data_IF_019939268852
#
_entry.id   IF_019939268852
#
_cell.length_a   1.000
_cell.length_b   1.000
_cell.length_c   1.000
_cell.angle_alpha   90.00
_cell.angle_beta   90.00
_cell.angle_gamma   90.00
#
_symmetry.space_group_name_H-M   'P 1'
#
loop_
_entity.id
_entity.type
_entity.pdbx_description
1 polymer ?
#
# COMPACT_ATOMS: atom_id res chain seq x y z
N UNK A 1 11.41 23.54 15.59
CA UNK A 1 11.82 23.63 14.18
C UNK A 1 12.07 22.15 13.17
N UNK A 2 13.24 21.25 13.62
CA UNK A 2 13.40 19.99 13.24
C UNK A 2 12.51 19.17 13.26
N UNK A 3 11.62 18.86 14.56
CA UNK A 3 10.60 18.02 15.00
C UNK A 3 9.30 18.38 14.04
N UNK A 4 8.98 19.38 13.81
CA UNK A 4 8.05 20.02 12.76
C UNK A 4 7.93 19.03 11.04
N UNK A 5 9.36 19.95 11.12
CA UNK A 5 9.60 18.87 9.55
C UNK A 5 9.55 17.55 9.37
N UNK A 6 10.34 17.45 10.58
CA UNK A 6 10.05 15.67 10.51
C UNK A 6 8.65 14.62 10.32
N UNK A 7 7.79 15.34 11.58
CA UNK A 7 6.50 14.86 11.08
C UNK A 7 5.71 15.54 10.47
N UNK A 8 6.17 16.40 9.45
CA UNK A 8 5.56 16.86 8.17
C UNK A 8 5.87 16.00 7.29
N UNK A 9 7.20 15.72 6.98
CA UNK A 9 8.34 14.49 6.15
C UNK A 9 7.08 13.07 6.41
N UNK A 10 7.17 12.53 7.46
CA UNK A 10 6.20 11.31 7.86
C UNK A 10 4.64 11.21 7.51
N UNK A 11 4.00 12.38 8.05
CA UNK A 11 2.58 12.67 7.69
C UNK A 11 2.81 12.62 5.51
N UNK A 12 3.62 13.47 4.99
CA UNK A 12 3.96 13.17 3.35
C UNK A 12 3.93 11.71 2.78
N UNK A 13 4.82 10.94 3.49
CA UNK A 13 5.10 9.69 3.75
C UNK A 13 3.79 8.86 3.37
N UNK A 14 3.13 9.08 4.83
CA UNK A 14 1.78 8.43 5.14
C UNK A 14 0.80 8.60 3.69
N UNK A 15 0.50 10.36 3.49
CA UNK A 15 -0.57 10.49 2.55
C UNK A 15 -0.02 9.65 0.79
N UNK A 16 1.22 10.09 0.35
CA UNK A 16 1.95 9.36 -0.64
C UNK A 16 1.70 8.08 -0.50
N UNK A 17 1.70 6.65 0.31
CA UNK A 17 1.18 5.76 0.47
C UNK A 17 -0.01 5.57 0.48
N UNK A 18 -0.99 6.30 1.15
CA UNK A 18 -2.83 6.27 1.34
C UNK A 18 -2.83 6.42 -0.41
N UNK A 19 -2.47 7.47 -1.11
CA UNK A 19 -3.02 7.43 -2.30
C UNK A 19 -2.67 6.78 -3.16
N UNK A 20 -1.62 6.13 -3.13
CA UNK A 20 -1.55 4.62 -4.28
C UNK A 20 -1.97 3.72 -3.45
N UNK A 21 -2.38 3.07 -1.93
CA UNK A 21 -3.12 2.16 -2.04
C UNK A 21 -4.86 2.46 -2.35
N UNK A 22 -5.23 3.76 -2.26
CA UNK A 22 -6.56 3.79 -2.70
C UNK A 22 -6.87 3.59 -4.22
N UNK A 23 -5.88 4.37 -4.83
CA UNK A 23 -5.88 3.75 -6.05
C UNK A 23 -6.58 2.23 -6.43
N UNK A 24 -5.16 0.93 -5.90
CA UNK A 24 -5.67 -0.35 -6.02
C UNK A 24 -6.67 -0.24 -5.24
N UNK A 25 -7.15 0.16 -4.09
CA UNK A 25 -8.55 -0.09 -3.70
C UNK A 25 -9.49 0.07 -4.10
N UNK A 26 -9.99 1.44 -5.08
CA UNK A 26 -10.95 1.69 -6.07
C UNK A 26 -10.97 0.54 -7.04
N UNK A 27 -9.97 0.39 -7.94
CA UNK A 27 -9.42 -1.15 -8.40
C UNK A 27 -10.18 -2.11 -8.41
N UNK A 28 -10.69 -2.41 -7.31
CA UNK A 28 -10.93 -3.75 -6.84
C UNK A 28 -12.16 -3.86 -6.55
N UNK A 29 -12.81 -2.31 -6.18
CA UNK A 29 -14.35 -2.15 -5.73
C UNK A 29 -15.16 -1.92 -7.56
N UNK A 30 -14.56 -1.17 -8.23
CA UNK A 30 -15.38 -0.73 -9.81
C UNK A 30 -14.66 -1.54 -10.53
N UNK A 31 -13.89 -2.40 -10.91
CA UNK A 31 -12.82 -2.75 -11.83
C UNK A 31 -12.04 -4.60 -11.33
N UNK A 32 -13.07 -5.15 -10.86
CA UNK A 32 -12.89 -6.40 -9.97
C UNK A 32 -12.83 -7.35 -10.89
N UNK A 33 -12.73 -7.69 -11.91
CA UNK A 33 -12.01 -8.58 -13.11
C UNK A 33 -10.80 -8.11 -13.47
N UNK A 34 -10.52 -7.17 -13.04
CA UNK A 34 -8.98 -6.34 -13.64
C UNK A 34 -8.04 -7.03 -12.05
N UNK A 35 -8.47 -6.52 -10.99
CA UNK A 35 -8.18 -7.36 -9.58
C UNK A 35 -7.98 -8.55 -9.44
N UNK A 36 -8.92 -9.30 -10.29
CA UNK A 36 -9.19 -10.94 -10.17
C UNK A 36 -7.76 -11.61 -11.28
N UNK A 37 -7.80 -10.53 -12.14
CA UNK A 37 -6.66 -11.55 -13.08
C UNK A 37 -5.20 -10.93 -12.26
N UNK A 38 -4.64 -9.77 -11.97
CA UNK A 38 -3.66 -9.80 -10.91
C UNK A 38 -4.06 -10.78 -9.44
N UNK A 39 -4.72 -11.19 -9.27
CA UNK A 39 -4.83 -12.19 -7.80
C UNK A 39 -4.44 -13.67 -8.95
N UNK A 40 -4.90 -14.12 -10.04
CA UNK A 40 -4.73 -15.18 -10.64
C UNK A 40 -2.93 -15.41 -10.92
N UNK A 41 -2.94 -14.30 -12.14
CA UNK A 41 -1.15 -14.35 -11.87
C UNK A 41 -0.03 -13.65 -11.41
N UNK A 42 -0.74 -13.23 -10.32
CA UNK A 42 1.32 -12.69 -9.39
C UNK A 42 0.78 -13.91 -7.97
N UNK A 43 -0.60 -14.06 -7.51
CA UNK A 43 -0.79 -14.90 -6.36
C UNK A 43 -1.00 -16.19 -6.25
N UNK A 44 -1.22 -16.47 -7.73
CA UNK A 44 -1.54 -17.95 -7.78
C UNK A 44 -3.09 -18.81 -6.94
N UNK A 45 -4.23 -17.22 -6.92
CA UNK A 45 -5.30 -17.25 -6.42
C UNK A 45 -6.38 -17.57 -7.53
N UNK A 46 -6.84 -18.63 -7.64
CA UNK A 46 -7.92 -18.98 -8.70
C UNK A 46 -9.61 -18.78 -8.15
N UNK A 47 -10.59 -18.37 -9.24
CA UNK A 47 -12.19 -18.60 -8.21
C UNK A 47 -12.42 -17.78 -7.62
N UNK A 48 -11.84 -16.64 -7.97
CA UNK A 48 -12.54 -15.23 -6.76
C UNK A 48 -13.33 -14.55 -8.02
N UNK A 49 -14.66 -14.32 -7.21
CA UNK A 49 -15.81 -14.42 -7.85
C UNK A 49 -16.04 -12.17 -7.19
N UNK A 50 -16.28 -11.92 -8.34
CA UNK A 50 -16.42 -9.77 -8.32
C UNK A 50 -17.15 -9.88 -7.01
N UNK A 51 -17.79 -10.40 -6.39
CA UNK A 51 -18.64 -9.97 -5.02
C UNK A 51 -17.42 -9.66 -4.40
N UNK A 52 -16.94 -11.28 -3.78
CA UNK A 52 -16.18 -11.67 -3.40
C UNK A 52 -14.66 -10.35 -3.29
N UNK A 53 -14.12 -10.03 -4.22
CA UNK A 53 -13.23 -9.03 -4.90
C UNK A 53 -13.53 -7.88 -4.06
N UNK A 54 -14.94 -7.52 -4.74
CA UNK A 54 -15.64 -6.03 -4.40
C UNK A 54 -15.38 -5.87 -2.40
N UNK A 55 -15.68 -6.92 -2.03
CA UNK A 55 -16.15 -7.15 -0.57
C UNK A 55 -14.31 -6.77 -0.13
N UNK A 56 -13.88 -7.75 -0.60
CA UNK A 56 -12.13 -7.46 -0.25
C UNK A 56 -11.73 -5.89 -0.44
N UNK A 57 -12.09 -5.09 -1.29
CA UNK A 57 -11.72 -3.93 -1.46
C UNK A 57 -12.48 -2.82 -0.45
N UNK A 58 -13.66 -3.04 -0.02
CA UNK A 58 -14.29 -2.37 1.11
C UNK A 58 -13.87 -2.56 1.86
N UNK A 59 -13.48 -3.78 2.26
CA UNK A 59 -12.45 -4.14 3.88
C UNK A 59 -11.27 -3.46 3.61
N UNK A 60 -10.45 -2.98 2.74
CA UNK A 60 -9.04 -2.52 2.20
C UNK A 60 -9.12 -1.12 2.81
N UNK A 61 -10.73 -0.44 1.67
CA UNK A 61 -10.97 0.91 1.65
C UNK A 61 -11.13 1.38 3.64
N UNK A 62 -11.94 0.15 4.26
CA UNK A 62 -11.87 0.84 5.82
C UNK A 62 -10.33 0.81 6.81
N UNK A 63 -9.66 0.14 5.87
CA UNK A 63 -8.08 -0.08 6.68
C UNK A 63 -6.86 0.42 6.29
N UNK A 64 -6.96 1.35 5.09
CA UNK A 64 -6.27 2.60 4.93
C UNK A 64 -7.14 3.48 5.01
N UNK A 65 -7.91 3.99 5.49
CA UNK A 65 -8.70 4.99 5.96
C UNK A 65 -7.84 5.19 7.32
N UNK A 66 -8.05 4.23 8.02
CA UNK A 66 -7.78 4.10 9.42
C UNK A 66 -6.49 4.34 9.70
N UNK A 67 -5.86 3.92 8.41
CA UNK A 67 -4.16 3.93 8.13
C UNK A 67 -3.81 5.67 7.84
N UNK A 68 -4.59 6.30 7.46
CA UNK A 68 -4.44 7.69 7.05
C UNK A 68 -4.47 8.30 8.46
N UNK A 69 -5.56 8.26 8.58
CA UNK A 69 -6.12 8.61 10.25
C UNK A 69 -5.05 7.99 11.71
N UNK A 70 -4.03 7.49 11.03
CA UNK A 70 -2.75 7.29 11.79
C UNK A 70 -3.63 6.75 13.39
N UNK A 71 -4.38 5.60 12.68
CA UNK A 71 -4.87 4.60 14.16
C UNK A 71 -4.30 3.50 14.42
N UNK A 72 -4.00 3.05 15.16
CA UNK A 72 -3.14 1.96 16.30
C UNK A 72 -2.07 1.61 14.89
N UNK A 73 -1.23 2.58 14.78
CA UNK A 73 -0.20 2.66 14.34
C UNK A 73 1.07 1.06 13.90
N UNK A 74 1.08 0.76 15.10
CA UNK A 74 1.77 -0.41 15.45
C UNK A 74 1.52 -1.83 14.84
N UNK A 75 -0.15 -1.70 14.57
CA UNK A 75 -0.36 -3.00 13.97
C UNK A 75 -0.88 -2.80 12.41
N UNK A 76 -1.16 -1.35 12.32
CA UNK A 76 -2.21 -1.22 10.49
C UNK A 76 -0.84 -0.68 9.86
N UNK A 77 0.06 -0.05 10.50
CA UNK A 77 1.43 0.12 9.67
C UNK A 77 2.46 -1.08 9.23
N UNK A 78 2.28 -2.15 10.30
CA UNK A 78 2.88 -3.38 10.46
C UNK A 78 2.62 -4.62 9.04
N UNK A 79 1.06 -4.33 9.23
CA UNK A 79 0.56 -5.10 7.92
C UNK A 79 0.49 -4.55 6.36
N UNK A 80 0.28 -3.21 6.60
CA UNK A 80 0.81 -2.12 5.54
C UNK A 80 1.96 -2.65 4.75
N UNK A 81 3.45 -3.01 5.62
CA UNK A 81 4.66 -3.24 5.62
C UNK A 81 4.58 -4.97 4.67
N UNK A 82 3.81 -5.63 5.47
CA UNK A 82 3.58 -7.08 5.07
C UNK A 82 3.01 -7.22 3.39
N UNK A 83 1.80 -6.62 3.62
CA UNK A 83 1.27 -6.70 2.48
C UNK A 83 2.21 -5.59 1.08
N UNK A 84 2.27 -4.75 1.01
CA UNK A 84 3.53 -4.35 0.57
C UNK A 84 4.87 -5.17 0.27
N UNK A 85 5.65 -5.87 1.44
CA UNK A 85 6.84 -6.80 0.64
C UNK A 85 6.10 -8.02 -0.17
N UNK A 86 4.89 -8.66 0.30
CA UNK A 86 3.76 -9.76 -0.50
C UNK A 86 3.94 -8.78 -1.92
N UNK A 87 3.47 -7.95 -1.86
CA UNK A 87 3.31 -7.17 -3.26
C UNK A 87 4.41 -6.85 -4.27
N UNK A 88 5.39 -6.73 -3.42
CA UNK A 88 6.77 -5.81 -4.29
C UNK A 88 7.72 -7.18 -4.80
N UNK A 89 7.67 -8.92 -3.98
CA UNK A 89 8.12 -9.70 -4.05
C UNK A 89 7.35 -10.88 -5.37
N UNK A 90 6.05 -10.57 -4.99
CA UNK A 90 5.46 -11.23 -5.93
C UNK A 90 5.61 -11.44 -7.89
N UNK A 91 5.79 -10.24 -8.11
CA UNK A 91 5.91 -9.90 -9.52
C UNK A 91 7.56 -10.34 -10.13
N UNK A 92 8.44 -11.20 -9.09
CA UNK A 92 9.71 -11.55 -9.35
C UNK A 92 10.10 -11.46 -10.57
N UNK A 93 9.42 -12.24 -11.40
CA UNK A 93 9.56 -12.94 -12.62
C UNK A 93 9.73 -11.47 -13.80
N UNK A 94 8.86 -10.55 -13.71
CA UNK A 94 8.56 -9.08 -14.22
C UNK A 94 9.79 -8.32 -14.19
N UNK A 95 10.61 -8.40 -13.60
CA UNK A 95 11.82 -7.78 -13.29
C UNK A 95 12.77 -7.77 -14.32
N UNK A 96 12.58 -6.95 -14.98
CA UNK A 96 12.95 -7.26 -16.22
C UNK A 96 13.97 -5.97 -16.30
N UNK A 97 15.32 -6.23 -17.20
CA UNK A 97 16.24 -4.70 -17.21
C UNK A 97 16.32 -4.64 -18.76
N UNK A 98 15.17 -5.14 -19.35
CA UNK A 98 15.02 -4.78 -21.36
C UNK A 98 15.02 -3.57 -21.16
N UNK A 99 15.79 -2.64 -21.78
CA UNK A 99 15.75 -1.66 -22.35
C UNK A 99 14.29 -1.29 -23.49
N UNK A 100 13.22 -1.11 -22.71
CA UNK A 100 11.63 -0.88 -23.58
C UNK A 100 11.01 -1.49 -23.14
N UNK A 101 10.75 -2.36 -22.18
CA UNK A 101 10.00 -3.23 -21.35
C UNK A 101 8.84 -2.20 -20.58
N UNK A 102 7.87 -1.43 -20.72
CA UNK A 102 7.53 -0.54 -19.96
C UNK A 102 7.14 -0.26 -19.04
N UNK A 103 6.37 -1.86 -18.90
CA UNK A 103 5.69 -2.56 -17.43
C UNK A 103 6.59 -2.91 -16.33
N UNK A 104 8.12 -3.33 -16.97
CA UNK A 104 8.79 -4.04 -15.90
C UNK A 104 9.36 -3.25 -14.96
N UNK A 105 9.45 -1.64 -15.46
CA UNK A 105 9.86 -0.33 -14.44
C UNK A 105 8.84 0.02 -13.29
N UNK A 106 7.31 -0.44 -13.73
CA UNK A 106 6.94 0.44 -12.31
C UNK A 106 6.73 -0.73 -11.23
N UNK A 107 7.16 -1.97 -11.62
CA UNK A 107 7.41 -2.87 -10.22
C UNK A 107 8.63 -2.46 -9.56
N UNK A 108 9.41 -1.58 -10.16
CA UNK A 108 10.64 -0.83 -9.13
C UNK A 108 9.97 0.34 -8.30
N UNK A 109 9.12 1.25 -8.72
CA UNK A 109 8.21 1.91 -8.03
C UNK A 109 7.63 1.50 -6.16
N UNK A 110 7.66 -0.27 -6.25
CA UNK A 110 7.05 -0.59 -5.29
C UNK A 110 8.33 -0.63 -4.20
N UNK A 111 9.23 -1.02 -4.71
CA UNK A 111 10.41 -0.77 -3.54
C UNK A 111 11.00 0.56 -2.91
N UNK A 112 10.24 1.60 -3.79
CA UNK A 112 10.70 3.30 -3.05
C UNK A 112 9.20 3.44 -1.99
N UNK A 113 7.74 2.78 -2.37
CA UNK A 113 6.85 2.77 -1.64
C UNK A 113 7.39 1.68 -0.21
N UNK A 114 7.61 0.57 -0.47
CA UNK A 114 8.20 -0.61 0.87
C UNK A 114 8.99 0.23 2.13
N UNK A 115 10.39 1.12 1.13
CA UNK A 115 11.16 2.02 1.80
C UNK A 115 10.25 3.31 2.48
N UNK A 116 9.34 3.39 1.93
CA UNK A 116 8.30 4.94 2.63
C UNK A 116 7.44 3.74 3.92
N UNK A 117 7.13 3.03 3.61
CA UNK A 117 5.98 2.16 4.65
C UNK A 117 7.35 1.55 5.91
N UNK A 118 8.14 1.24 5.60
CA UNK A 118 9.46 0.45 6.63
C UNK A 118 9.58 2.14 7.55
N UNK A 119 9.81 2.70 6.75
CA UNK A 119 10.18 4.07 7.41
C UNK A 119 9.02 4.33 8.40
N UNK A 120 7.79 4.71 7.88
CA UNK A 120 6.74 4.95 8.96
C UNK A 120 6.68 4.48 10.00
N UNK A 121 6.95 3.04 9.86
CA UNK A 121 6.58 1.79 11.43
C UNK A 121 7.50 2.38 11.87
N UNK A 122 9.29 2.18 11.66
CA UNK A 122 10.14 2.48 12.69
C UNK A 122 10.14 3.96 12.95
N UNK A 123 9.61 4.98 12.42
CA UNK A 123 9.46 6.26 13.00
C UNK A 123 7.67 6.30 13.64
N UNK A 124 7.20 5.44 14.09
CA UNK A 124 5.31 6.11 14.15
C UNK A 124 5.46 6.40 14.93
N UNK A 125 6.18 6.50 15.96
CA UNK A 125 5.49 7.38 17.48
C UNK A 125 6.08 8.92 17.19
N UNK A 126 6.96 9.06 15.99
CA UNK A 126 6.95 10.39 15.58
C UNK A 126 5.95 11.08 14.59
N UNK A 127 5.40 9.78 14.03
CA UNK A 127 4.27 10.33 12.92
C UNK A 127 3.30 11.02 13.52
N UNK A 128 3.03 12.42 13.92
CA UNK A 128 1.82 12.76 14.83
C UNK A 128 1.11 13.86 14.26
N UNK A 129 1.59 14.15 12.73
CA UNK A 129 0.34 14.96 12.26
C UNK A 129 -0.82 14.92 11.60
N UNK A 130 -1.61 15.18 11.63
CA UNK A 130 -3.26 15.20 11.00
C UNK A 130 -3.41 13.46 11.81
N UNK A 131 -3.02 13.01 12.71
CA UNK A 131 -3.93 12.02 13.65
C UNK A 131 -5.08 12.00 14.20
N UNK A 132 -5.96 10.54 13.70
CA UNK A 132 -7.15 10.90 14.92
C UNK A 132 -6.44 9.59 16.03
N UNK A 133 -6.34 10.28 17.52
CA UNK A 133 -6.15 9.29 18.67
C UNK A 133 -4.74 9.73 19.18
N UNK A 134 -4.28 9.26 20.42
CA UNK A 134 -3.39 9.61 21.30
C UNK A 134 -2.48 9.68 20.86
N UNK A 135 -1.34 10.67 21.07
CA UNK A 135 0.07 10.57 20.42
C UNK A 135 0.56 9.52 20.89
#
# INVERSE_FOLDING_TARGET
MYQDRLALSLFLLRLGVFVVMMAWTLDKIFNPAHAIGIFEEMYFIQGISDGVMKIIGIVELGFILAFLAGLWKRYIYGLIILLHTISAIAPWEKYTLELGARYSMLYYADWAMLAACITLYVLRDLDVKFILGKK
#
